data_IF_371546227084
#
_entry.id   IF_371546227084
#
_cell.length_a   1.000
_cell.length_b   1.000
_cell.length_c   1.000
_cell.angle_alpha   90.00
_cell.angle_beta   90.00
_cell.angle_gamma   90.00
#
_symmetry.space_group_name_H-M   'P 1'
#
loop_
_entity.id
_entity.type
_entity.pdbx_description
1 polymer ?
#
# COMPACT_ATOMS: atom_id res chain seq x y z
N UNK A 1 -12.91 -24.73 19.51
CA UNK A 1 -12.26 -23.82 18.58
C UNK A 1 -11.74 -24.40 17.36
N UNK A 2 -12.76 -24.30 16.23
CA UNK A 2 -11.84 -24.56 15.00
C UNK A 2 -10.50 -23.98 14.84
N UNK A 3 -9.92 -24.58 14.16
CA UNK A 3 -8.49 -23.90 13.45
C UNK A 3 -9.21 -23.46 12.19
N UNK A 4 -9.07 -22.38 11.96
CA UNK A 4 -9.07 -22.30 10.05
C UNK A 4 -7.87 -22.89 9.01
N UNK A 5 -8.02 -23.48 8.70
CA UNK A 5 -7.61 -24.17 7.57
C UNK A 5 -7.49 -23.65 6.55
N UNK A 6 -6.88 -22.76 5.86
CA UNK A 6 -6.61 -21.90 4.21
C UNK A 6 -6.37 -23.36 3.24
N UNK A 7 -7.47 -23.11 2.34
CA UNK A 7 -7.72 -24.06 1.27
C UNK A 7 -6.73 -24.21 0.67
N UNK A 8 -5.56 -22.96 0.19
CA UNK A 8 -4.38 -22.59 -0.54
C UNK A 8 -2.86 -23.78 0.12
N UNK A 9 -3.11 -23.97 1.79
CA UNK A 9 -1.96 -24.66 2.07
C UNK A 9 -2.48 -26.07 1.77
N UNK A 10 -3.63 -26.79 0.99
CA UNK A 10 -3.91 -27.98 0.94
C UNK A 10 -2.49 -28.61 0.39
N UNK A 11 -2.32 -29.95 0.04
CA UNK A 11 -1.55 -31.06 -0.78
C UNK A 11 -1.99 -30.87 -2.02
N UNK A 12 -3.38 -30.11 -2.90
CA UNK A 12 -3.95 -29.89 -4.21
C UNK A 12 -4.91 -28.46 -3.86
N UNK A 13 -4.06 -27.64 -4.03
CA UNK A 13 -4.81 -26.13 -3.82
C UNK A 13 -6.19 -25.73 -5.20
N UNK A 14 -7.08 -25.94 -4.88
CA UNK A 14 -8.23 -26.07 -6.12
C UNK A 14 -8.22 -24.54 -6.34
N UNK A 15 -7.50 -24.23 -7.78
CA UNK A 15 -7.84 -23.18 -8.42
C UNK A 15 -8.52 -23.02 -9.76
N UNK A 16 -10.02 -22.42 -9.70
CA UNK A 16 -10.97 -22.10 -10.80
C UNK A 16 -10.54 -21.84 -11.76
N UNK A 17 -10.36 -22.11 -12.94
CA UNK A 17 -9.88 -21.98 -14.32
C UNK A 17 -10.87 -20.81 -15.20
N UNK A 18 -12.06 -20.10 -14.28
CA UNK A 18 -13.47 -19.42 -14.86
C UNK A 18 -12.16 -18.25 -15.87
N UNK A 19 -12.67 -18.00 -16.61
CA UNK A 19 -11.87 -16.43 -17.08
C UNK A 19 -13.24 -15.51 -16.58
N UNK A 20 -12.39 -14.34 -16.97
CA UNK A 20 -13.61 -12.91 -16.44
C UNK A 20 -14.74 -12.83 -17.81
N UNK A 21 -15.82 -12.81 -17.48
CA UNK A 21 -16.98 -12.54 -19.04
C UNK A 21 -16.56 -11.50 -19.72
N UNK A 22 -16.90 -11.35 -20.80
CA UNK A 22 -16.06 -10.75 -21.66
C UNK A 22 -16.57 -9.08 -21.63
N UNK A 23 -17.97 -9.08 -21.17
CA UNK A 23 -18.86 -7.91 -21.10
C UNK A 23 -17.55 -6.70 -19.84
N UNK A 24 -16.84 -7.30 -19.08
CA UNK A 24 -16.34 -6.79 -17.96
C UNK A 24 -15.02 -6.37 -18.27
N UNK A 25 -14.37 -5.16 -19.00
CA UNK A 25 -12.70 -4.69 -19.33
C UNK A 25 -12.06 -5.37 -18.05
N UNK A 26 -11.02 -6.06 -18.96
CA UNK A 26 -9.82 -5.97 -18.05
C UNK A 26 -9.00 -4.99 -17.24
N UNK A 27 -8.29 -5.52 -16.95
CA UNK A 27 -7.20 -4.61 -15.70
C UNK A 27 -6.05 -5.31 -15.56
N UNK A 28 -4.82 -4.73 -15.99
CA UNK A 28 -3.79 -5.33 -16.03
C UNK A 28 -3.58 -4.86 -13.96
N UNK A 29 -3.28 -6.05 -13.16
CA UNK A 29 -3.34 -6.31 -12.07
C UNK A 29 -2.17 -5.42 -11.60
N UNK A 30 -1.50 -5.01 -10.03
CA UNK A 30 -0.47 -4.01 -9.48
C UNK A 30 0.94 -5.01 -9.61
N UNK A 31 0.78 -6.06 -9.55
CA UNK A 31 1.57 -7.22 -9.74
C UNK A 31 2.86 -6.26 -8.12
N UNK A 32 2.43 -6.16 -7.37
CA UNK A 32 3.81 -5.92 -6.36
C UNK A 32 3.37 -6.74 -5.25
N UNK A 33 4.52 -7.17 -4.43
CA UNK A 33 4.43 -7.21 -3.06
C UNK A 33 4.14 -6.95 -1.81
N UNK A 34 3.84 -7.42 -0.60
CA UNK A 34 3.43 -6.69 0.40
C UNK A 34 4.20 -5.88 1.01
N UNK A 35 5.79 -5.90 0.88
CA UNK A 35 6.89 -4.95 1.86
C UNK A 35 6.67 -3.52 0.96
N UNK A 36 7.10 -3.54 -0.57
CA UNK A 36 6.60 -2.29 -1.33
C UNK A 36 5.48 -1.84 -1.29
N UNK A 37 4.10 -2.48 -1.76
CA UNK A 37 2.86 -2.00 -1.46
C UNK A 37 2.72 -1.00 -0.12
N UNK A 38 3.57 -1.77 1.00
CA UNK A 38 3.24 -1.20 2.75
C UNK A 38 4.11 0.06 2.65
N UNK A 39 5.38 -0.21 1.77
CA UNK A 39 6.47 1.33 1.49
C UNK A 39 5.74 2.39 0.75
N UNK A 40 4.96 1.99 -0.34
CA UNK A 40 3.81 2.84 -0.41
C UNK A 40 2.94 3.74 -0.50
N UNK A 41 2.40 2.98 0.98
CA UNK A 41 0.76 2.71 1.28
C UNK A 41 0.42 4.31 1.44
N UNK A 42 1.23 4.86 2.24
CA UNK A 42 0.77 7.14 2.62
C UNK A 42 0.66 7.37 1.24
N UNK A 43 1.52 7.11 0.42
CA UNK A 43 1.79 7.92 -0.63
C UNK A 43 0.21 7.46 -1.56
N UNK A 44 0.44 6.69 -1.80
CA UNK A 44 -1.20 5.70 -2.20
C UNK A 44 -2.55 6.52 -1.75
N UNK A 45 -2.59 6.43 -0.05
CA UNK A 45 -3.61 6.99 0.68
C UNK A 45 -3.80 8.76 -0.01
N UNK A 46 -2.60 9.62 -0.06
CA UNK A 46 -2.33 10.92 -0.31
C UNK A 46 -3.41 10.78 -1.69
N UNK A 47 -1.93 10.16 -3.25
CA UNK A 47 -2.66 10.28 -4.10
C UNK A 47 -3.31 10.12 -4.98
N UNK A 48 -4.17 8.52 -4.63
CA UNK A 48 -5.52 7.81 -4.82
C UNK A 48 -6.64 8.46 -4.01
N UNK A 49 -6.53 8.85 -3.18
CA UNK A 49 -7.77 9.36 -1.91
C UNK A 49 -9.08 9.49 -2.65
N UNK A 50 -9.37 10.10 -3.54
CA UNK A 50 -10.77 10.06 -4.01
C UNK A 50 -11.45 9.00 -4.64
N UNK A 51 -10.05 8.39 -5.38
CA UNK A 51 -10.82 7.02 -5.64
C UNK A 51 -11.03 6.01 -4.87
N UNK A 52 -10.67 6.01 -3.92
CA UNK A 52 -10.31 4.98 -3.00
C UNK A 52 -11.50 5.01 -1.84
N UNK A 53 -11.85 6.22 -1.99
CA UNK A 53 -13.02 7.00 -1.27
C UNK A 53 -14.25 6.49 -1.48
N UNK A 54 -14.20 6.90 -3.04
CA UNK A 54 -15.84 6.40 -4.11
C UNK A 54 -15.63 5.04 -4.14
N UNK A 55 -14.36 4.05 -4.02
CA UNK A 55 -14.93 3.19 -4.20
C UNK A 55 -15.61 2.25 -2.84
N UNK A 56 -15.06 2.91 -1.70
CA UNK A 56 -15.42 2.58 -0.40
C UNK A 56 -16.97 3.29 0.28
N UNK A 57 -17.37 4.01 -0.62
CA UNK A 57 -18.94 4.38 -0.51
C UNK A 57 -19.60 4.11 -1.37
N UNK A 58 -19.27 3.80 -2.63
CA UNK A 58 -19.65 2.33 -3.05
C UNK A 58 -20.10 1.19 -2.77
N UNK A 59 -19.24 0.84 -2.14
CA UNK A 59 -19.60 -0.67 -1.33
C UNK A 59 -20.27 -0.62 -0.01
N UNK A 60 -20.28 0.61 -0.03
CA UNK A 60 -21.41 1.01 1.36
C UNK A 60 -22.71 0.60 0.99
N UNK A 61 -22.92 1.66 -0.27
CA UNK A 61 -24.96 1.27 -0.92
C UNK A 61 -25.11 0.38 -1.05
N UNK A 62 -24.22 -0.94 -1.74
CA UNK A 62 -24.63 -2.37 -2.44
C UNK A 62 -23.46 -3.56 -1.41
N UNK A 63 -24.38 -4.35 -1.39
CA UNK A 63 -23.60 -5.75 -1.25
C UNK A 63 -23.36 -6.61 -2.38
N UNK A 64 -23.70 -6.16 -3.47
CA UNK A 64 -23.38 -6.83 -4.67
C UNK A 64 -21.76 -6.29 -5.26
N UNK A 65 -20.92 -7.17 -5.24
CA UNK A 65 -19.21 -6.92 -5.66
C UNK A 65 -19.25 -6.67 -7.10
N UNK A 66 -20.19 -6.94 -8.14
CA UNK A 66 -20.33 -6.48 -9.45
C UNK A 66 -20.33 -4.96 -9.86
N UNK A 67 -21.54 -4.48 -8.61
CA UNK A 67 -21.96 -2.64 -9.13
C UNK A 67 -20.82 -1.94 -8.94
N UNK A 68 -19.50 -2.04 -8.11
CA UNK A 68 -18.32 -1.06 -7.63
C UNK A 68 -17.42 -1.98 -8.37
N UNK A 69 -17.22 -2.57 -9.55
CA UNK A 69 -16.19 -2.64 -10.16
C UNK A 69 -15.66 -1.99 -11.26
N UNK A 70 -16.46 -0.76 -11.48
CA UNK A 70 -15.89 0.32 -12.30
C UNK A 70 -15.17 1.11 -11.56
N UNK A 71 -14.91 1.48 -10.29
CA UNK A 71 -14.24 1.94 -9.07
C UNK A 71 -13.35 1.24 -8.78
N UNK A 72 -13.22 -0.20 -8.85
CA UNK A 72 -12.11 -0.51 -8.13
C UNK A 72 -11.18 -0.57 -9.50
N UNK A 73 -11.50 -0.98 -10.45
CA UNK A 73 -10.62 -0.38 -11.64
C UNK A 73 -9.92 1.27 -11.71
N UNK A 74 -10.43 2.02 -11.41
CA UNK A 74 -10.14 3.32 -11.08
C UNK A 74 -8.47 3.07 -10.34
N UNK A 75 -9.20 2.46 -8.93
CA UNK A 75 -8.33 2.27 -7.65
C UNK A 75 -7.02 1.79 -8.22
N UNK A 76 -7.38 0.29 -8.98
CA UNK A 76 -5.88 -0.53 -9.55
C UNK A 76 -5.43 0.38 -10.33
N UNK A 77 -5.80 1.26 -11.30
CA UNK A 77 -4.71 1.94 -12.23
C UNK A 77 -4.14 3.36 -11.30
N UNK A 78 -4.96 4.16 -10.81
CA UNK A 78 -4.12 4.80 -10.04
C UNK A 78 -2.86 4.54 -9.33
N UNK A 79 -2.93 3.13 -8.25
CA UNK A 79 -2.42 2.34 -7.36
C UNK A 79 -0.88 2.44 -8.38
N UNK A 80 -1.36 1.30 -9.79
CA UNK A 80 -0.48 1.54 -10.56
C UNK A 80 0.69 2.58 -11.30
N UNK A 81 -0.07 4.06 -11.54
CA UNK A 81 0.68 5.25 -12.20
C UNK A 81 1.59 5.53 -11.23
N UNK A 82 0.90 5.86 -9.97
CA UNK A 82 1.78 5.99 -8.50
C UNK A 82 3.18 5.33 -8.50
N UNK A 83 2.56 3.78 -8.52
CA UNK A 83 4.16 2.95 -8.37
C UNK A 83 5.12 2.82 -9.38
N UNK A 84 4.42 3.16 -10.65
CA UNK A 84 5.60 3.89 -11.62
C UNK A 84 6.38 5.19 -11.25
N UNK A 85 5.28 5.75 -11.47
CA UNK A 85 6.28 7.55 -10.62
C UNK A 85 7.32 7.06 -9.80
N UNK A 86 7.04 6.04 -8.59
CA UNK A 86 7.55 5.80 -7.74
C UNK A 86 9.05 5.17 -8.37
N UNK A 87 8.49 4.14 -8.95
CA UNK A 87 9.97 3.32 -9.77
C UNK A 87 10.95 4.01 -10.67
N UNK A 88 9.90 5.45 -11.11
CA UNK A 88 10.83 6.25 -11.76
C UNK A 88 11.70 7.55 -11.52
N UNK A 89 11.25 7.65 -10.50
CA UNK A 89 11.82 9.06 -9.84
C UNK A 89 12.64 8.27 -8.22
N UNK A 90 12.33 7.94 -7.92
CA UNK A 90 12.75 7.21 -6.57
C UNK A 90 13.05 5.88 -6.68
N UNK A 91 13.57 5.11 -7.25
CA UNK A 91 13.95 3.59 -7.05
C UNK A 91 14.76 2.93 -6.24
N UNK A 92 15.41 3.78 -5.92
CA UNK A 92 16.57 3.13 -5.20
C UNK A 92 16.58 3.49 -3.18
N UNK A 93 15.76 4.73 -3.14
CA UNK A 93 15.24 5.11 -2.04
C UNK A 93 14.23 4.02 -1.67
N UNK A 94 13.43 3.69 -2.78
CA UNK A 94 12.15 2.77 -2.46
C UNK A 94 12.29 1.24 -2.13
N UNK A 95 13.44 1.01 -2.73
CA UNK A 95 13.79 -0.18 -2.52
C UNK A 95 14.98 -0.54 -1.47
N UNK A 96 15.74 0.54 -0.83
CA UNK A 96 16.27 0.47 0.38
C UNK A 96 15.00 0.35 1.91
N UNK A 97 13.62 1.24 1.49
CA UNK A 97 13.13 1.14 2.39
C UNK A 97 12.00 -0.16 2.46
N UNK A 98 11.84 -0.27 1.52
CA UNK A 98 10.77 -1.80 1.54
C UNK A 98 11.81 -3.37 1.52
N UNK A 99 13.00 -3.17 1.35
CA UNK A 99 14.19 -3.93 1.30
C UNK A 99 14.42 -3.81 3.05
N UNK A 100 14.49 -2.83 3.93
CA UNK A 100 14.30 -2.54 5.60
C UNK A 100 13.21 -3.38 5.78
N UNK A 101 11.52 -3.07 5.67
CA UNK A 101 10.56 -3.70 5.92
C UNK A 101 10.17 -5.24 6.07
N UNK A 102 11.20 -5.56 4.90
CA UNK A 102 10.78 -6.99 4.78
C UNK A 102 11.65 -8.04 5.56
N UNK A 103 12.59 -7.41 6.13
CA UNK A 103 13.76 -7.95 7.34
C UNK A 103 12.97 -7.64 8.38
N UNK A 104 12.27 -7.11 9.17
CA UNK A 104 11.93 -6.29 10.24
C UNK A 104 10.46 -6.44 10.22
N UNK A 105 9.92 -7.83 10.00
CA UNK A 105 8.56 -8.24 10.25
C UNK A 105 7.64 -6.85 9.53
N UNK A 106 7.82 -6.27 8.56
CA UNK A 106 7.41 -4.97 7.88
C UNK A 106 6.76 -4.19 8.79
N UNK A 107 7.43 -3.85 9.87
CA UNK A 107 7.40 -2.61 11.55
C UNK A 107 8.07 -1.53 10.85
N UNK A 108 7.78 -0.70 10.64
CA UNK A 108 8.00 1.46 10.36
C UNK A 108 9.21 1.76 11.03
N UNK A 109 9.07 1.47 12.54
CA UNK A 109 9.55 2.11 13.77
C UNK A 109 11.02 1.83 13.40
N UNK A 110 11.36 -0.01 12.36
CA UNK A 110 12.94 -0.27 12.62
C UNK A 110 13.60 0.61 11.06
N UNK A 111 12.83 1.18 10.18
CA UNK A 111 13.02 1.72 8.92
C UNK A 111 12.52 2.78 9.10
N UNK A 112 12.81 3.92 9.97
CA UNK A 112 12.90 5.19 10.00
C UNK A 112 13.82 6.12 9.10
N UNK A 113 15.16 5.29 8.84
CA UNK A 113 16.12 6.04 8.42
C UNK A 113 15.41 5.90 7.09
N UNK A 114 15.22 4.81 6.72
CA UNK A 114 15.11 4.64 4.72
C UNK A 114 14.32 5.31 4.43
N UNK A 115 13.27 5.36 5.44
CA UNK A 115 12.07 6.09 5.14
C UNK A 115 11.85 7.85 5.28
N UNK A 116 13.11 8.29 5.69
CA UNK A 116 12.68 9.41 5.89
C UNK A 116 13.73 10.29 4.12
N UNK A 117 14.46 9.14 3.92
CA UNK A 117 14.96 9.65 2.75
C UNK A 117 14.09 9.34 1.59
N UNK A 118 13.56 8.05 1.41
CA UNK A 118 12.31 8.10 0.84
C UNK A 118 11.07 9.20 0.47
N UNK A 119 11.10 9.47 1.83
CA UNK A 119 9.99 10.55 1.51
C UNK A 119 10.24 12.18 1.49
N UNK A 120 11.56 12.35 1.53
CA UNK A 120 12.33 13.42 1.00
C UNK A 120 12.54 13.49 -0.72
N UNK A 121 12.54 12.24 -1.34
CA UNK A 121 12.49 12.59 -2.63
C UNK A 121 11.44 12.12 -3.12
N UNK A 122 10.35 11.53 -2.88
CA UNK A 122 8.98 11.80 -2.95
C UNK A 122 8.67 12.99 -3.02
N UNK A 123 8.71 13.77 -1.91
CA UNK A 123 8.75 15.29 -1.52
C UNK A 123 8.72 15.98 -2.67
N UNK A 124 9.96 16.02 -3.29
CA UNK A 124 10.30 16.70 -3.89
C UNK A 124 10.45 16.26 -5.15
N UNK A 125 10.29 15.08 -5.79
CA UNK A 125 9.98 14.71 -7.37
C UNK A 125 8.42 15.05 -7.22
N UNK A 126 7.68 14.42 -6.63
CA UNK A 126 6.46 13.96 -6.61
C UNK A 126 5.09 15.14 -6.13
N UNK A 127 5.83 15.43 -5.46
CA UNK A 127 5.25 16.62 -4.33
C UNK A 127 3.88 15.78 -3.23
N UNK A 128 4.17 14.65 -3.36
CA UNK A 128 3.78 13.91 -2.06
C UNK A 128 4.32 13.40 -0.79
N UNK A 129 3.33 14.18 0.15
CA UNK A 129 3.70 13.94 1.79
C UNK A 129 3.16 13.02 2.59
N UNK A 130 3.41 12.22 3.27
CA UNK A 130 3.52 11.31 4.84
C UNK A 130 2.39 12.15 5.57
N UNK A 131 1.27 11.98 5.72
CA UNK A 131 0.29 12.62 6.35
C UNK A 131 0.00 11.45 7.65
N UNK A 132 -0.38 11.42 8.75
CA UNK A 132 -1.29 10.89 9.40
C UNK A 132 -2.29 11.02 9.33
N UNK A 133 -3.86 10.91 9.21
CA UNK A 133 -5.21 11.43 9.21
C UNK A 133 -5.64 11.32 11.53
N UNK A 134 -6.00 12.21 11.55
CA UNK A 134 -6.46 11.75 13.21
C UNK A 134 -4.82 12.38 14.29
N UNK A 135 -3.78 12.93 13.75
CA UNK A 135 -2.72 12.98 14.42
C UNK A 135 -3.24 14.20 15.51
N UNK A 136 -2.67 14.21 16.82
CA UNK A 136 -3.51 14.74 17.65
C UNK A 136 -3.03 16.38 17.59
N UNK A 137 -3.82 17.56 17.44
CA UNK A 137 -3.52 18.87 17.18
C UNK A 137 -2.17 19.45 18.51
N UNK A 138 -0.70 19.93 17.62
CA UNK A 138 0.37 19.98 18.37
C UNK A 138 1.34 19.05 19.21
N UNK A 139 0.79 17.84 18.25
CA UNK A 139 2.31 16.80 18.86
C UNK A 139 2.75 16.59 17.59
N UNK A 140 4.17 15.77 17.31
CA UNK A 140 4.98 15.85 15.93
C UNK A 140 4.50 14.38 15.91
N UNK A 141 4.38 14.09 14.60
CA UNK A 141 3.86 12.67 13.87
C UNK A 141 5.30 11.90 14.65
N UNK A 142 4.84 10.93 15.12
CA UNK A 142 5.61 9.60 15.16
C UNK A 142 6.78 9.09 14.00
N UNK A 143 6.76 9.63 12.47
CA UNK A 143 7.95 8.89 11.94
C UNK A 143 8.79 10.02 12.00
N UNK A 144 8.74 11.32 12.11
CA UNK A 144 9.18 12.63 12.80
C UNK A 144 9.63 13.03 13.77
N UNK A 145 9.28 11.82 15.10
CA UNK A 145 9.71 12.00 16.39
C UNK A 145 11.86 11.49 15.75
N UNK A 146 12.48 12.48 16.85
CA UNK A 146 14.04 12.02 16.66
C UNK A 146 14.39 11.23 17.46
N UNK A 147 14.04 11.28 18.39
CA UNK A 147 14.42 10.27 19.79
C UNK A 147 13.30 9.14 20.12
N UNK A 148 12.79 8.42 19.30
CA UNK A 148 11.84 7.38 19.88
C UNK A 148 12.30 6.06 20.90
N UNK A 149 11.08 5.84 21.86
CA UNK A 149 11.23 4.37 22.50
C UNK A 149 11.58 3.64 22.27
N UNK A 150 11.06 3.32 21.10
CA UNK A 150 11.13 1.88 20.50
C UNK A 150 12.21 2.49 19.38
N UNK A 151 13.21 1.57 19.42
CA UNK A 151 14.56 1.69 18.18
C UNK A 151 14.70 0.57 17.87
N UNK A 152 15.25 0.39 16.84
CA UNK A 152 15.35 -1.06 16.57
C UNK A 152 17.03 -1.95 17.34
N UNK A 153 16.95 -3.24 17.70
CA UNK A 153 18.00 -3.84 18.19
C UNK A 153 19.36 -2.98 17.78
N UNK A 154 20.24 -3.13 18.65
CA UNK A 154 21.26 -2.06 17.75
C UNK A 154 21.85 -3.69 18.21
N UNK A 155 22.71 -4.32 16.95
CA UNK A 155 23.35 -5.21 16.26
C UNK A 155 24.93 -4.66 16.77
#
# INVERSE_FOLDING_TARGET
MSRYLDPADSSKPYKDPTPLPSDIPKVKELGVTSAPLKSAAFFLGAYCKDYNEDFMLCKSESADPAHCLKEGRRVTRCAQDLIAKLRENCLSEFNDHWGCLEKNNQEYYHCRKDERVLNKCVFEKLGLSKTIPGAPAGKTPIHEVKNPVYTGVQK
#
